data_IF_472561993058
#
_entry.id   IF_472561993058
#
_cell.length_a   1.000
_cell.length_b   1.000
_cell.length_c   1.000
_cell.angle_alpha   90.00
_cell.angle_beta   90.00
_cell.angle_gamma   90.00
#
_symmetry.space_group_name_H-M   'P 1'
#
loop_
_entity.id
_entity.type
_entity.pdbx_description
1 polymer ?
#
# COMPACT_ATOMS: atom_id res chain seq x y z
N UNK A 1 28.01 10.95 -5.08
CA UNK A 1 27.25 10.04 -4.12
C UNK A 1 26.25 9.83 -4.84
N UNK A 2 25.56 8.91 -5.30
CA UNK A 2 24.12 8.08 -6.29
C UNK A 2 23.36 7.80 -4.58
N UNK A 3 22.73 8.87 -4.22
CA UNK A 3 21.79 8.25 -2.89
C UNK A 3 20.75 7.56 -3.76
N UNK A 4 20.55 5.71 -2.82
CA UNK A 4 20.41 5.36 -3.68
C UNK A 4 18.41 5.14 -3.15
N UNK A 5 17.86 6.48 -3.55
CA UNK A 5 16.68 6.65 -3.05
C UNK A 5 15.69 5.06 -2.29
N UNK A 6 15.61 4.47 -2.49
CA UNK A 6 15.04 3.06 -2.66
C UNK A 6 15.29 2.31 -1.32
N UNK A 7 16.49 2.66 -0.72
CA UNK A 7 17.43 2.10 0.17
C UNK A 7 16.07 2.42 1.24
N UNK A 8 15.61 3.67 1.33
CA UNK A 8 15.19 4.62 2.08
C UNK A 8 13.45 4.12 2.44
N UNK A 9 13.02 3.34 2.14
CA UNK A 9 11.33 2.66 0.97
C UNK A 9 11.50 1.69 1.44
N UNK A 10 10.34 1.29 2.22
CA UNK A 10 10.02 0.01 3.19
C UNK A 10 8.62 -0.31 2.58
N UNK A 11 8.56 -1.44 2.00
CA UNK A 11 6.66 -1.94 2.24
C UNK A 11 6.81 -3.41 2.63
N UNK A 12 5.84 -3.88 4.13
CA UNK A 12 5.44 -4.84 4.66
C UNK A 12 4.09 -5.47 4.22
N UNK A 13 4.03 -6.66 3.97
CA UNK A 13 2.56 -6.91 3.41
C UNK A 13 1.89 -8.23 4.35
N UNK A 14 1.18 -8.12 4.73
CA UNK A 14 0.81 -9.72 6.13
C UNK A 14 -0.62 -9.85 5.62
N UNK A 15 -1.30 -11.16 5.22
CA UNK A 15 -2.38 -11.71 5.01
C UNK A 15 -3.02 -11.53 6.49
N UNK A 16 -4.80 -10.94 6.54
CA UNK A 16 -5.19 -10.77 7.75
C UNK A 16 -6.79 -11.42 7.50
N UNK A 17 -7.31 -11.42 8.24
CA UNK A 17 -9.23 -11.57 8.32
C UNK A 17 -9.47 -10.38 7.76
N UNK A 18 -10.43 -10.45 7.14
CA UNK A 18 -11.76 -11.67 7.17
C UNK A 18 -10.80 -12.28 5.62
N UNK A 19 -10.99 -13.60 5.73
CA UNK A 19 -11.39 -13.96 3.76
C UNK A 19 -12.60 -13.22 3.56
N UNK A 20 -12.39 -13.09 2.25
CA UNK A 20 -14.25 -13.06 0.99
C UNK A 20 -13.80 -14.10 -0.09
N UNK A 21 -14.54 -14.89 -0.02
CA UNK A 21 -14.63 -15.92 -1.14
C UNK A 21 -13.60 -16.86 -1.88
N UNK A 22 -12.93 -17.08 -0.35
CA UNK A 22 -11.90 -17.87 -0.17
C UNK A 22 -10.62 -17.01 -0.73
N UNK A 23 -10.33 -16.07 -0.76
CA UNK A 23 -9.51 -14.87 -0.95
C UNK A 23 -9.13 -14.37 0.29
N UNK A 24 -7.89 -14.33 0.35
CA UNK A 24 -7.54 -13.51 2.03
C UNK A 24 -7.32 -11.86 1.91
N UNK A 25 -7.86 -11.13 2.95
CA UNK A 25 -7.57 -9.86 2.85
C UNK A 25 -5.79 -9.78 3.14
N UNK A 26 -5.40 -8.22 2.95
CA UNK A 26 -4.21 -8.46 3.01
C UNK A 26 -4.16 -6.69 3.85
N UNK A 27 -2.96 -7.05 5.09
CA UNK A 27 -2.52 -5.18 5.28
C UNK A 27 -1.43 -5.10 4.78
N UNK A 28 -1.23 -4.01 3.85
CA UNK A 28 0.23 -3.46 3.41
C UNK A 28 0.49 -2.11 4.21
N UNK A 29 1.98 -1.87 4.71
CA UNK A 29 2.38 -0.80 5.49
C UNK A 29 3.59 -0.22 5.19
N UNK A 30 3.54 1.13 4.71
CA UNK A 30 4.39 2.00 3.69
C UNK A 30 5.32 2.52 5.07
N UNK A 31 6.62 3.02 4.94
CA UNK A 31 7.49 3.76 5.57
C UNK A 31 8.62 4.56 4.03
N UNK A 32 8.30 5.67 4.44
CA UNK A 32 9.47 6.37 4.07
C UNK A 32 10.45 7.35 4.96
N UNK A 33 11.68 6.96 4.68
CA UNK A 33 12.59 7.07 5.61
C UNK A 33 13.63 7.98 4.69
N UNK A 34 13.23 8.97 3.87
CA UNK A 34 14.11 9.21 3.09
C UNK A 34 13.98 11.00 3.67
N UNK A 35 15.03 11.76 3.69
CA UNK A 35 15.29 12.84 4.15
C UNK A 35 14.29 13.30 4.15
N UNK A 36 14.61 14.65 5.12
CA UNK A 36 13.20 15.69 4.57
C UNK A 36 13.05 16.61 3.70
N UNK A 37 11.25 16.78 2.79
CA UNK A 37 10.95 16.60 2.16
C UNK A 37 9.46 16.77 2.04
N UNK A 38 9.07 17.26 0.32
CA UNK A 38 7.74 17.14 0.36
C UNK A 38 7.19 15.63 0.45
N UNK A 39 5.69 15.91 0.75
CA UNK A 39 5.47 14.15 0.71
C UNK A 39 5.63 13.75 -0.85
N UNK A 40 6.20 12.37 -0.88
CA UNK A 40 5.98 11.50 -2.16
C UNK A 40 5.22 10.09 -2.33
N UNK A 41 4.96 9.84 -3.13
CA UNK A 41 3.80 8.83 -3.81
C UNK A 41 5.05 8.17 -3.82
N UNK A 42 4.70 6.78 -2.75
CA UNK A 42 5.10 5.45 -2.47
C UNK A 42 3.69 4.51 -3.90
N UNK A 43 4.81 4.06 -5.31
CA UNK A 43 3.56 3.24 -5.89
C UNK A 43 4.56 2.26 -6.13
N UNK A 44 3.43 0.85 -5.71
CA UNK A 44 3.92 -0.65 -5.82
C UNK A 44 3.00 -1.21 -6.99
N UNK A 45 3.39 -2.27 -7.53
CA UNK A 45 2.78 -3.10 -8.31
C UNK A 45 1.60 -4.49 -7.59
N UNK A 46 0.53 -3.91 -7.96
CA UNK A 46 -0.35 -4.99 -6.92
C UNK A 46 0.20 -6.07 -6.96
N UNK A 47 0.54 -6.97 -8.13
CA UNK A 47 1.27 -7.82 -8.27
C UNK A 47 2.31 -8.96 -7.06
N UNK A 48 3.30 -7.40 -7.14
CA UNK A 48 4.35 -7.60 -6.35
C UNK A 48 3.73 -7.89 -5.04
N UNK A 49 2.59 -7.32 -4.52
CA UNK A 49 2.48 -7.35 -3.10
C UNK A 49 1.34 -8.35 -2.41
N UNK A 50 0.71 -8.49 -3.40
CA UNK A 50 -0.55 -9.54 -3.16
C UNK A 50 -0.23 -10.79 -4.51
N UNK A 51 0.28 -11.77 -4.38
CA UNK A 51 0.23 -13.10 -5.35
C UNK A 51 -1.23 -13.13 -5.96
N UNK A 52 -0.93 -13.18 -7.90
CA UNK A 52 -1.89 -13.68 -8.55
C UNK A 52 -2.99 -12.14 -8.84
N UNK A 53 -2.56 -11.12 -7.65
CA UNK A 53 -3.74 -9.89 -8.08
C UNK A 53 -3.29 -9.08 -9.46
N UNK A 54 -4.46 -8.69 -10.07
CA UNK A 54 -3.97 -8.12 -11.35
C UNK A 54 -4.15 -6.31 -11.34
N UNK A 55 -5.55 -6.31 -10.61
CA UNK A 55 -5.92 -4.57 -10.57
C UNK A 55 -6.14 -4.14 -9.03
N UNK A 56 -5.68 -3.25 -8.32
CA UNK A 56 -6.08 -2.71 -7.13
C UNK A 56 -7.45 -2.60 -7.21
N UNK A 57 -8.31 -2.27 -8.00
CA UNK A 57 -10.05 -2.52 -8.48
C UNK A 57 -10.33 -4.08 -7.64
N UNK A 58 -9.60 -5.36 -7.63
CA UNK A 58 -9.94 -6.14 -7.10
C UNK A 58 -10.58 -6.35 -5.82
N UNK A 59 -9.43 -4.81 -5.02
CA UNK A 59 -9.67 -4.91 -3.78
C UNK A 59 -10.75 -3.38 -3.00
N UNK A 60 -11.20 -3.62 -2.02
CA UNK A 60 -11.57 -2.15 -1.24
C UNK A 60 -10.32 -1.73 -0.61
N UNK A 61 -9.99 -0.60 -0.08
CA UNK A 61 -8.66 -0.17 0.21
C UNK A 61 -9.04 0.61 1.42
N UNK A 62 -8.75 0.49 2.57
CA UNK A 62 -9.09 1.00 4.00
C UNK A 62 -7.63 1.80 4.06
N UNK A 63 -7.62 3.48 4.49
CA UNK A 63 -6.57 3.28 5.55
C UNK A 63 -6.62 3.50 7.08
N UNK A 64 -6.23 2.54 7.30
CA UNK A 64 -6.24 2.16 8.89
C UNK A 64 -6.09 3.47 9.77
N UNK A 65 -5.44 4.04 9.53
CA UNK A 65 -4.58 5.21 10.72
C UNK A 65 -5.89 6.35 10.30
N UNK A 66 -6.58 6.69 9.08
CA UNK A 66 -7.18 7.79 9.29
C UNK A 66 -9.39 7.46 8.94
N UNK A 67 -8.99 5.97 8.93
CA UNK A 67 -10.71 5.02 9.50
C UNK A 67 -11.44 5.34 7.72
N UNK A 68 -10.60 5.76 6.97
CA UNK A 68 -11.07 6.22 5.68
C UNK A 68 -10.96 4.62 4.27
N UNK A 69 -12.05 5.03 3.51
CA UNK A 69 -12.16 4.11 2.32
C UNK A 69 -11.80 4.78 1.13
N UNK A 70 -10.81 4.34 0.16
CA UNK A 70 -10.10 4.63 -0.83
C UNK A 70 -11.39 4.54 -1.75
N UNK A 71 -12.22 5.30 -2.44
CA UNK A 71 -12.63 5.44 -3.74
C UNK A 71 -12.15 5.16 -5.06
N UNK A 72 -12.68 4.44 -5.62
CA UNK A 72 -12.22 4.43 -7.08
C UNK A 72 -10.97 4.19 -7.27
N UNK A 73 -10.12 3.85 -6.37
CA UNK A 73 -8.60 2.89 -7.19
C UNK A 73 -8.59 2.24 -7.64
N UNK A 74 -8.02 2.54 -8.94
CA UNK A 74 -8.02 1.58 -9.80
C UNK A 74 -6.58 1.49 -10.95
N UNK A 75 -5.99 0.17 -11.37
CA UNK A 75 -4.67 0.46 -12.34
C UNK A 75 -4.29 -0.71 -11.71
N UNK A 76 -2.79 -1.17 -11.99
CA UNK A 76 -1.99 -2.29 -11.66
C UNK A 76 -1.18 -1.78 -10.19
N UNK A 77 -0.76 -0.72 -9.92
CA UNK A 77 -0.48 -0.43 -8.74
C UNK A 77 -1.10 0.49 -7.57
N UNK A 78 -0.84 0.29 -6.44
CA UNK A 78 -0.76 0.41 -5.27
C UNK A 78 -0.59 2.24 -4.60
N UNK A 79 -0.89 3.23 -4.85
CA UNK A 79 -0.17 4.32 -4.92
C UNK A 79 -0.65 5.16 -3.50
N UNK A 80 0.74 5.53 -2.41
CA UNK A 80 0.12 6.08 -1.35
C UNK A 80 0.87 7.19 -1.37
N UNK A 81 0.07 8.25 -0.35
CA UNK A 81 0.73 9.28 -0.28
C UNK A 81 1.23 9.33 1.05
N UNK A 82 2.86 9.23 1.07
CA UNK A 82 3.51 9.13 2.42
C UNK A 82 4.52 10.15 2.62
N UNK A 83 4.19 11.06 4.12
CA UNK A 83 5.64 11.85 4.06
C UNK A 83 6.70 11.52 4.51
N UNK A 84 7.77 11.90 4.28
CA UNK A 84 9.25 11.61 4.04
C UNK A 84 9.88 12.04 5.91
N UNK A 85 11.04 11.70 5.89
CA UNK A 85 11.15 11.96 7.70
C UNK A 85 10.72 10.90 8.17
N UNK A 86 10.45 9.40 7.94
CA UNK A 86 9.95 8.28 8.59
C UNK A 86 8.66 8.56 8.79
N UNK A 87 8.04 9.71 7.79
CA UNK A 87 6.36 8.93 7.34
C UNK A 87 5.93 7.39 7.19
N UNK A 88 4.86 7.34 7.58
CA UNK A 88 4.04 5.77 7.52
C UNK A 88 2.58 6.34 7.05
N UNK A 89 2.40 5.13 6.42
CA UNK A 89 0.82 4.90 6.20
C UNK A 89 0.30 3.30 6.06
N UNK A 90 -0.83 2.97 6.63
CA UNK A 90 -1.29 1.85 6.72
C UNK A 90 -2.61 1.51 5.85
N UNK A 91 -2.30 0.31 4.85
CA UNK A 91 -3.54 0.20 4.44
C UNK A 91 -4.61 -1.37 4.73
N UNK A 92 -5.54 -1.45 4.31
CA UNK A 92 -6.09 -3.10 4.73
C UNK A 92 -7.08 -3.31 2.99
N UNK A 93 -6.33 -4.08 2.77
CA UNK A 93 -6.71 -4.47 1.17
C UNK A 93 -7.89 -5.78 1.30
N UNK A 94 -9.70 -5.50 1.41
CA UNK A 94 -10.09 -6.22 1.48
C UNK A 94 -11.14 -7.32 0.29
N UNK A 95 -10.64 -8.38 -0.44
CA UNK A 95 -11.34 -8.55 -1.40
C UNK A 95 -12.63 -8.08 -1.96
N UNK A 96 -13.03 -7.65 -3.11
CA UNK A 96 -15.12 -7.52 -3.21
C UNK A 96 -15.13 -8.41 -3.74
N UNK A 97 -16.44 -8.88 -3.79
CA UNK A 97 -17.33 -10.10 -3.88
C UNK A 97 -17.71 -9.99 -5.41
#
# INVERSE_FOLDING_TARGET
MIQDDKKNKQVWVKQVEPKVDNKWSYAVFYIDNSHIGDRYFMSEKISTLIPGAKDVSEYTVEDLFKDEVFKDMKGSNLELKVATGGGCRMVKLVPKK
#
